data_IF_710370746899
#
_entry.id   IF_710370746899
#
_cell.length_a   1.000
_cell.length_b   1.000
_cell.length_c   1.000
_cell.angle_alpha   90.00
_cell.angle_beta   90.00
_cell.angle_gamma   90.00
#
_symmetry.space_group_name_H-M   'P 1'
#
loop_
_entity.id
_entity.type
_entity.pdbx_description
1 polymer ?
#
# COMPACT_ATOMS: atom_id res chain seq x y z
N UNK A 1 52.96 27.38 34.72
CA UNK A 1 51.27 26.81 34.70
C UNK A 1 50.51 27.60 33.89
N UNK A 2 49.90 26.87 32.82
CA UNK A 2 48.80 27.08 32.18
C UNK A 2 47.83 25.97 32.00
N UNK A 3 46.52 26.76 32.86
CA UNK A 3 45.38 25.91 32.64
C UNK A 3 44.67 25.34 31.47
N UNK A 4 44.99 24.02 30.88
CA UNK A 4 44.32 24.08 29.98
C UNK A 4 42.90 23.55 30.12
N UNK A 5 41.69 23.88 28.93
CA UNK A 5 40.74 23.56 29.53
C UNK A 5 40.25 22.43 29.10
N UNK A 6 39.37 21.45 29.96
CA UNK A 6 38.43 20.41 29.48
C UNK A 6 37.38 21.25 29.47
N UNK A 7 37.25 21.10 28.09
CA UNK A 7 36.34 21.02 27.52
C UNK A 7 35.57 19.75 27.32
N UNK A 8 34.12 20.24 28.45
CA UNK A 8 33.15 19.40 28.88
C UNK A 8 32.27 19.70 27.84
N UNK A 9 32.61 19.68 26.08
CA UNK A 9 31.68 19.30 25.24
C UNK A 9 30.91 17.55 25.57
N UNK A 10 29.52 17.69 25.56
CA UNK A 10 28.66 16.43 25.28
C UNK A 10 29.24 15.75 24.08
N UNK A 11 29.60 14.86 24.32
CA UNK A 11 30.20 13.97 23.02
C UNK A 11 29.11 13.91 21.95
N UNK A 12 29.11 13.93 20.60
CA UNK A 12 27.89 13.41 19.49
C UNK A 12 27.23 12.31 19.97
N UNK A 13 27.70 10.81 21.01
CA UNK A 13 27.50 10.25 21.11
C UNK A 13 26.20 10.26 22.23
N UNK A 14 27.01 11.26 23.42
CA UNK A 14 26.50 11.30 24.53
C UNK A 14 24.96 11.84 24.61
N UNK A 15 25.16 12.90 23.52
CA UNK A 15 23.26 13.17 22.72
C UNK A 15 22.92 12.47 21.91
N UNK A 16 23.39 11.56 21.12
CA UNK A 16 22.45 10.45 20.90
C UNK A 16 21.79 9.27 21.83
N UNK A 17 22.37 8.86 22.82
CA UNK A 17 22.14 8.26 23.90
C UNK A 17 21.31 9.41 25.21
N UNK A 18 21.39 10.39 24.79
CA UNK A 18 20.41 10.75 25.68
C UNK A 18 19.02 11.11 25.21
N UNK A 19 19.15 11.55 23.80
CA UNK A 19 17.88 11.82 23.65
C UNK A 19 16.93 10.48 22.97
N UNK A 20 17.79 9.27 22.69
CA UNK A 20 17.33 8.54 22.68
C UNK A 20 16.23 7.65 24.36
N UNK A 21 17.28 7.74 25.53
CA UNK A 21 16.86 7.65 26.61
C UNK A 21 15.43 8.18 26.96
N UNK A 22 15.91 9.77 26.47
CA UNK A 22 14.51 10.11 27.13
C UNK A 22 13.25 10.52 25.89
N UNK A 23 12.96 10.15 24.98
CA UNK A 23 11.96 10.29 24.36
C UNK A 23 11.67 8.73 23.74
N UNK A 24 11.94 7.94 23.81
CA UNK A 24 12.08 6.18 23.56
C UNK A 24 10.43 6.17 24.19
N UNK A 25 10.83 6.15 25.70
CA UNK A 25 9.27 5.68 26.12
C UNK A 25 8.13 6.56 26.05
N UNK A 26 8.33 7.21 25.44
CA UNK A 26 6.90 7.89 24.52
C UNK A 26 6.38 7.86 23.37
N UNK A 27 8.04 6.93 22.99
CA UNK A 27 7.11 6.65 21.12
C UNK A 27 6.67 5.02 21.21
N UNK A 28 5.57 5.17 20.70
CA UNK A 28 5.03 3.23 20.74
C UNK A 28 4.67 2.89 19.05
N UNK A 29 4.59 1.43 19.03
CA UNK A 29 4.22 1.15 17.85
C UNK A 29 2.35 0.77 17.76
N UNK A 30 1.87 0.95 16.52
CA UNK A 30 0.34 1.18 16.72
C UNK A 30 0.29 -0.19 15.44
N UNK A 31 -0.25 -1.19 16.08
CA UNK A 31 -0.45 -2.66 15.29
C UNK A 31 -2.35 -2.17 15.09
N UNK A 32 -2.63 -2.40 13.13
CA UNK A 32 -3.69 -2.48 12.69
C UNK A 32 -3.77 -3.96 12.41
N UNK A 33 -4.80 -4.31 11.79
CA UNK A 33 -5.27 -5.53 11.05
C UNK A 33 -4.25 -5.35 9.69
N UNK A 34 -4.14 -4.47 9.31
CA UNK A 34 -3.60 -4.40 7.92
C UNK A 34 -2.36 -3.79 7.55
N UNK A 35 -1.60 -3.00 8.75
CA UNK A 35 -0.24 -2.28 8.68
C UNK A 35 -0.31 -2.12 9.87
N UNK A 36 1.24 -1.95 10.47
CA UNK A 36 2.14 -1.79 11.33
C UNK A 36 2.78 -0.16 11.18
N UNK A 37 2.60 0.52 12.08
CA UNK A 37 3.15 1.98 12.34
C UNK A 37 3.86 2.69 13.71
N UNK A 38 4.54 3.79 13.87
CA UNK A 38 4.55 4.13 15.20
C UNK A 38 4.11 5.51 15.47
N UNK A 39 3.79 6.11 16.75
CA UNK A 39 3.09 7.19 17.36
C UNK A 39 3.90 7.68 18.12
N UNK A 40 3.75 8.97 18.47
CA UNK A 40 3.82 9.68 19.83
C UNK A 40 3.25 10.18 20.53
N UNK A 41 3.26 10.01 21.86
CA UNK A 41 2.66 10.03 23.17
C UNK A 41 3.06 11.78 23.37
N UNK A 42 1.83 12.41 23.21
CA UNK A 42 1.82 14.10 23.14
C UNK A 42 0.94 14.78 24.44
N UNK A 43 0.15 14.15 24.91
CA UNK A 43 -0.49 14.05 26.64
C UNK A 43 -0.36 12.96 27.51
N UNK A 44 -0.11 13.54 29.03
CA UNK A 44 -0.03 11.96 29.49
C UNK A 44 -1.07 11.52 30.32
N UNK A 45 -2.01 12.16 29.34
CA UNK A 45 -3.70 10.82 30.04
C UNK A 45 -3.67 10.56 28.39
N UNK A 46 -2.81 10.18 27.15
CA UNK A 46 -2.75 8.82 26.56
C UNK A 46 -3.19 9.39 25.18
N UNK A 47 -3.29 10.72 24.77
CA UNK A 47 -3.50 11.54 23.64
C UNK A 47 -2.07 11.04 22.69
N UNK A 48 -2.25 10.10 21.93
CA UNK A 48 -1.19 10.20 20.58
C UNK A 48 -1.05 10.28 19.42
N UNK A 49 -0.24 11.27 18.51
CA UNK A 49 0.09 11.43 17.40
C UNK A 49 0.44 10.90 16.42
N UNK A 50 -0.16 10.34 15.02
CA UNK A 50 0.37 9.75 13.97
C UNK A 50 0.07 9.87 12.79
N UNK A 51 0.35 9.05 11.80
CA UNK A 51 0.11 9.07 10.29
C UNK A 51 -1.28 8.72 10.30
N UNK A 52 -1.86 9.75 9.41
CA UNK A 52 -3.30 8.91 9.26
C UNK A 52 -3.40 7.90 8.50
N UNK A 53 -2.68 7.49 7.04
CA UNK A 53 -2.54 5.87 6.53
C UNK A 53 -1.81 5.09 7.38
N UNK A 54 -1.54 5.13 8.85
CA UNK A 54 -1.57 3.91 9.61
C UNK A 54 -2.53 3.50 10.39
N UNK A 55 -3.19 4.29 10.17
CA UNK A 55 -5.02 4.05 11.08
C UNK A 55 -6.03 4.57 10.20
N UNK A 56 -5.64 4.40 8.90
CA UNK A 56 -7.26 5.07 7.99
C UNK A 56 -8.02 3.93 8.01
N UNK A 57 -7.30 2.83 7.35
CA UNK A 57 -7.86 1.63 7.02
C UNK A 57 -8.45 0.58 8.09
N UNK A 58 -8.03 1.51 9.42
CA UNK A 58 -8.34 0.30 10.66
C UNK A 58 -9.49 0.42 11.09
N UNK A 59 -9.99 -0.44 11.67
CA UNK A 59 -11.28 -0.41 12.41
C UNK A 59 -10.85 0.31 13.92
N UNK A 60 -11.41 0.95 14.21
CA UNK A 60 -11.14 1.77 16.15
C UNK A 60 -12.22 0.41 16.95
N UNK A 61 -11.44 0.38 17.99
CA UNK A 61 -10.35 0.55 18.59
C UNK A 61 -9.22 -0.22 18.18
N UNK A 62 -7.69 0.68 17.45
CA UNK A 62 -6.93 -0.01 17.18
C UNK A 62 -5.58 -0.17 18.64
N UNK A 63 -4.64 -1.48 18.27
CA UNK A 63 -3.49 -1.93 19.29
C UNK A 63 -2.63 -0.72 19.21
N UNK A 64 -2.67 -0.50 20.64
CA UNK A 64 -0.91 0.49 20.61
C UNK A 64 0.19 -0.59 22.18
N UNK A 65 0.97 -0.66 21.31
CA UNK A 65 1.81 -1.00 23.18
C UNK A 65 2.89 -0.17 22.69
N UNK A 66 2.86 0.12 23.76
CA UNK A 66 4.56 1.43 24.62
C UNK A 66 5.80 0.15 24.17
N UNK A 67 6.42 1.51 24.53
CA UNK A 67 7.92 0.51 24.85
C UNK A 67 8.61 0.16 25.65
N UNK A 68 7.72 -0.41 26.93
CA UNK A 68 7.90 -1.27 27.89
C UNK A 68 6.91 -2.51 27.82
N UNK A 69 6.26 -2.84 26.53
CA UNK A 69 6.00 -3.81 25.80
C UNK A 69 4.34 -3.72 26.74
N UNK A 70 3.60 -3.19 27.02
CA UNK A 70 2.27 -3.59 27.43
C UNK A 70 1.53 -2.27 26.77
N UNK A 71 0.40 -3.30 26.55
CA UNK A 71 -1.00 -3.21 25.31
C UNK A 71 -1.89 -2.14 25.62
N UNK A 72 -1.95 -1.32 24.97
CA UNK A 72 -3.75 -0.72 25.41
C UNK A 72 -4.34 -0.89 23.78
N UNK A 73 -5.70 -0.57 24.26
CA UNK A 73 -6.67 -0.66 23.14
C UNK A 73 -6.56 1.28 22.89
N UNK A 74 -6.64 1.78 21.37
CA UNK A 74 -6.73 3.16 21.29
C UNK A 74 -8.03 3.51 20.17
N UNK A 75 -8.77 4.72 20.86
CA UNK A 75 -9.56 4.79 20.28
C UNK A 75 -8.98 6.19 19.11
N UNK A 76 -9.64 5.81 17.79
CA UNK A 76 -9.20 6.84 16.49
C UNK A 76 -9.98 8.42 16.99
N UNK A 77 -9.68 9.08 17.21
CA UNK A 77 -10.02 10.55 17.72
C UNK A 77 -10.90 11.68 16.42
N UNK A 78 -10.04 11.39 15.33
CA UNK A 78 -10.39 11.66 14.36
C UNK A 78 -9.08 11.92 13.28
N UNK A 79 -9.28 12.67 11.93
CA UNK A 79 -7.68 12.91 11.02
C UNK A 79 -7.81 14.33 10.71
N UNK A 80 -7.10 14.42 10.27
CA UNK A 80 -6.49 16.36 9.79
C UNK A 80 -7.42 16.58 8.54
N UNK A 81 -7.64 17.76 8.17
CA UNK A 81 -8.62 17.81 6.96
C UNK A 81 -7.51 18.37 5.76
N UNK A 82 -8.35 18.23 4.85
CA UNK A 82 -6.89 18.09 3.50
C UNK A 82 -6.32 16.82 2.95
N UNK A 83 -5.27 17.00 2.56
CA UNK A 83 -4.60 15.96 2.30
C UNK A 83 -2.91 15.62 3.12
N UNK A 84 -3.53 16.11 4.51
CA UNK A 84 -2.32 15.85 5.62
C UNK A 84 -2.36 15.07 6.23
N UNK A 85 -1.53 14.40 6.14
CA UNK A 85 -1.42 13.00 6.34
C UNK A 85 -1.34 12.82 8.04
N UNK A 86 -2.00 13.17 8.89
CA UNK A 86 -2.16 12.83 10.52
C UNK A 86 -3.10 12.58 11.29
N UNK A 87 -3.09 11.46 12.19
CA UNK A 87 -4.45 11.02 12.48
C UNK A 87 -4.04 11.51 13.84
N UNK A 88 -5.18 11.47 15.46
CA UNK A 88 -5.15 11.47 16.86
C UNK A 88 -5.91 10.25 17.42
N UNK A 89 -4.76 9.65 17.77
CA UNK A 89 -5.72 8.46 18.75
C UNK A 89 -5.64 8.55 20.01
N UNK A 90 -6.37 8.15 21.08
CA UNK A 90 -7.16 8.26 22.49
C UNK A 90 -6.45 6.57 23.26
N UNK A 91 -5.34 6.91 23.88
CA UNK A 91 -5.66 5.31 24.78
C UNK A 91 -6.32 5.13 26.04
N UNK A 92 -7.33 4.52 25.54
CA UNK A 92 -8.18 3.82 26.99
C UNK A 92 -7.56 3.46 28.13
N UNK A 93 -7.72 4.01 29.12
CA UNK A 93 -7.53 3.82 30.71
C UNK A 93 -6.16 4.09 31.15
N UNK A 94 -5.44 4.73 30.53
CA UNK A 94 -4.07 5.44 30.60
C UNK A 94 -3.73 6.58 31.41
N UNK A 95 -2.94 6.81 31.94
CA UNK A 95 -2.73 7.89 32.46
C UNK A 95 -1.21 7.84 33.00
N UNK A 96 -0.69 9.17 33.10
CA UNK A 96 1.09 9.30 34.02
C UNK A 96 2.07 8.88 33.08
N UNK A 97 2.01 8.56 31.45
CA UNK A 97 2.65 7.93 30.60
C UNK A 97 3.81 9.59 30.37
N UNK A 98 4.81 9.01 29.48
CA UNK A 98 6.17 10.34 29.04
C UNK A 98 5.63 10.09 28.02
N UNK A 99 5.90 11.66 27.39
CA UNK A 99 5.44 12.57 26.74
C UNK A 99 6.63 13.10 25.69
N UNK A 100 6.39 13.13 24.69
CA UNK A 100 7.32 13.31 23.63
C UNK A 100 7.06 14.93 23.58
N UNK A 101 7.96 16.20 23.99
CA UNK A 101 7.94 17.41 24.16
C UNK A 101 8.30 17.86 22.40
N UNK A 102 7.29 18.81 22.15
CA UNK A 102 7.27 19.31 20.72
C UNK A 102 8.05 20.70 20.84
N UNK A 103 8.98 20.63 19.87
CA UNK A 103 9.60 22.21 19.56
C UNK A 103 8.82 23.41 18.99
N UNK A 104 9.13 24.65 19.20
CA UNK A 104 8.51 25.67 18.47
C UNK A 104 8.43 26.08 17.37
N UNK A 105 7.39 26.68 16.80
CA UNK A 105 7.45 27.17 15.25
C UNK A 105 9.02 27.55 14.80
N UNK A 106 8.98 27.38 13.85
CA UNK A 106 10.12 27.61 13.17
C UNK A 106 11.79 27.42 13.68
N UNK A 107 11.78 26.71 14.74
CA UNK A 107 12.99 26.35 16.11
C UNK A 107 13.95 25.22 15.07
N UNK A 108 13.56 24.80 13.40
CA UNK A 108 13.94 23.88 12.82
C UNK A 108 14.95 24.42 11.64
N UNK A 109 16.43 23.98 11.72
CA UNK A 109 17.44 24.79 10.84
C UNK A 109 18.24 23.34 10.21
N UNK A 110 18.36 23.92 8.73
CA UNK A 110 19.11 22.80 7.73
C UNK A 110 21.17 22.43 8.51
N UNK A 111 20.72 21.41 8.66
CA UNK A 111 22.44 20.66 9.10
C UNK A 111 22.31 20.74 10.80
N UNK A 112 21.06 20.62 11.02
CA UNK A 112 20.65 20.79 12.48
C UNK A 112 20.93 18.82 12.33
N UNK A 113 21.38 18.14 13.64
CA UNK A 113 20.88 16.70 13.28
C UNK A 113 19.10 16.86 14.27
N UNK A 114 19.34 15.36 13.46
CA UNK A 114 17.83 14.85 13.63
C UNK A 114 18.07 12.95 14.31
N UNK A 115 16.91 13.29 14.46
CA UNK A 115 16.93 11.11 15.20
C UNK A 115 15.43 10.67 14.65
N UNK A 116 15.34 9.81 14.22
CA UNK A 116 14.01 9.11 13.85
C UNK A 116 14.04 7.68 14.97
N UNK A 117 12.66 7.59 15.48
CA UNK A 117 12.72 6.51 16.54
C UNK A 117 11.07 6.03 15.85
N UNK A 118 10.81 4.80 16.20
CA UNK A 118 9.56 3.73 15.45
C UNK A 118 9.79 2.21 15.48
N UNK A 119 9.48 1.85 14.74
CA UNK A 119 9.02 0.34 14.92
C UNK A 119 8.92 -0.35 13.27
N UNK A 120 10.59 -0.01 12.89
CA UNK A 120 10.62 -0.71 10.95
C UNK A 120 10.11 -2.33 11.43
N UNK A 121 9.69 -1.98 9.78
CA UNK A 121 8.62 -3.37 9.15
C UNK A 121 8.02 -4.38 10.48
N UNK A 122 7.29 -3.48 11.41
CA UNK A 122 6.73 -4.23 12.64
C UNK A 122 7.47 -4.84 13.74
N UNK A 123 9.17 -5.11 13.35
CA UNK A 123 9.49 -5.97 13.84
C UNK A 123 10.37 -5.63 14.73
N UNK A 124 11.02 -4.25 14.65
CA UNK A 124 12.05 -4.04 15.34
C UNK A 124 11.34 -2.51 16.29
N UNK A 125 11.03 -2.68 17.32
CA UNK A 125 10.45 -1.56 17.82
C UNK A 125 11.68 -0.60 18.45
N UNK A 126 11.79 0.48 18.84
CA UNK A 126 12.45 1.24 19.19
C UNK A 126 13.91 1.45 18.50
N UNK A 127 13.75 1.23 16.67
CA UNK A 127 14.97 1.60 16.28
C UNK A 127 15.05 2.92 16.62
N UNK A 128 16.32 3.29 16.65
CA UNK A 128 16.78 4.99 16.42
C UNK A 128 17.69 4.66 15.12
N UNK A 129 17.45 6.11 14.51
CA UNK A 129 18.35 5.94 13.44
C UNK A 129 18.82 7.84 13.73
N UNK A 130 20.10 8.37 12.90
CA UNK A 130 20.66 9.61 12.97
C UNK A 130 20.81 9.91 11.63
N UNK A 131 20.51 11.12 11.77
CA UNK A 131 20.98 11.86 10.15
C UNK A 131 20.68 13.48 10.97
N UNK A 132 20.97 14.16 9.78
CA UNK A 132 20.36 15.91 9.66
C UNK A 132 19.13 16.30 8.91
N UNK A 133 18.95 17.24 9.06
CA UNK A 133 17.61 18.22 8.27
C UNK A 133 18.11 18.62 7.23
N UNK A 134 18.38 18.22 6.15
CA UNK A 134 18.90 17.92 4.64
C UNK A 134 18.09 19.16 4.27
N UNK A 135 16.83 19.53 4.34
CA UNK A 135 16.17 20.47 3.20
C UNK A 135 14.86 20.81 3.91
N UNK A 136 14.40 22.12 4.31
CA UNK A 136 13.12 22.54 4.78
C UNK A 136 12.28 22.73 3.59
N UNK A 137 11.14 22.37 3.08
CA UNK A 137 9.99 22.43 2.15
C UNK A 137 9.04 23.10 2.89
N UNK A 138 8.54 24.55 2.72
CA UNK A 138 8.02 25.21 4.08
C UNK A 138 6.38 25.54 3.16
N UNK A 139 6.75 25.28 1.92
CA UNK A 139 5.30 25.23 1.12
C UNK A 139 4.52 24.01 1.21
N UNK A 140 5.18 22.73 1.35
CA UNK A 140 4.09 21.77 1.71
C UNK A 140 4.72 21.40 3.26
N UNK A 141 5.10 21.94 4.06
CA UNK A 141 5.19 21.78 5.30
C UNK A 141 5.87 20.71 5.92
N UNK A 142 7.20 20.06 4.85
CA UNK A 142 7.51 18.92 5.08
C UNK A 142 9.05 19.23 5.39
N UNK A 143 9.90 18.26 6.17
CA UNK A 143 11.25 18.18 6.70
C UNK A 143 12.06 17.48 6.00
N UNK A 144 12.98 17.22 4.77
CA UNK A 144 13.82 16.25 4.26
C UNK A 144 15.10 15.50 5.32
N UNK A 145 15.25 14.66 5.27
CA UNK A 145 16.52 14.11 6.43
C UNK A 145 16.83 12.67 5.98
N UNK A 146 18.02 12.64 5.77
CA UNK A 146 18.93 11.99 6.13
C UNK A 146 18.89 10.63 6.94
N UNK A 147 18.35 11.21 8.02
CA UNK A 147 17.97 9.86 9.00
C UNK A 147 17.38 8.77 8.10
N UNK A 148 17.77 7.36 8.43
CA UNK A 148 17.27 6.46 7.95
C UNK A 148 15.53 5.83 8.36
N UNK A 149 14.93 6.36 7.26
CA UNK A 149 13.31 5.83 7.99
C UNK A 149 12.92 4.63 6.81
N UNK A 150 12.03 3.62 7.02
CA UNK A 150 11.34 3.03 6.55
C UNK A 150 10.19 2.67 7.23
N UNK A 151 9.68 1.75 6.14
CA UNK A 151 8.30 1.11 6.57
C UNK A 151 7.80 0.90 8.18
N UNK A 152 7.04 1.38 9.06
CA UNK A 152 6.89 1.36 9.82
C UNK A 152 7.31 2.29 11.05
N UNK A 153 8.33 3.40 9.94
CA UNK A 153 8.66 4.42 11.24
C UNK A 153 7.52 5.48 10.69
N UNK A 154 6.62 5.26 10.05
CA UNK A 154 5.71 5.98 9.86
C UNK A 154 4.58 6.33 11.13
N UNK A 155 4.47 7.68 11.26
CA UNK A 155 3.83 8.14 12.96
C UNK A 155 4.88 8.55 13.66
N UNK A 156 6.31 8.02 13.74
CA UNK A 156 7.03 8.18 14.71
C UNK A 156 7.51 9.92 14.19
N UNK A 157 8.04 9.81 15.37
CA UNK A 157 9.00 11.33 15.84
C UNK A 157 10.17 11.57 15.31
N UNK A 158 10.42 12.77 14.40
CA UNK A 158 11.77 13.14 14.30
C UNK A 158 11.98 14.19 15.21
N UNK A 159 12.93 13.94 15.70
CA UNK A 159 13.45 14.64 16.98
C UNK A 159 14.67 15.48 16.97
N UNK A 160 15.07 16.61 17.10
CA UNK A 160 16.26 17.51 17.51
C UNK A 160 17.16 16.68 18.42
N UNK A 161 18.44 17.65 18.43
CA UNK A 161 19.12 17.02 19.86
C UNK A 161 18.75 17.78 21.47
N UNK A 162 17.28 17.99 22.13
CA UNK A 162 16.53 18.39 23.02
C UNK A 162 15.70 17.23 23.30
N UNK A 163 15.68 16.48 22.62
CA UNK A 163 14.94 15.21 22.21
C UNK A 163 12.99 15.58 22.01
N UNK A 164 13.11 17.21 21.49
CA UNK A 164 12.18 17.82 20.68
C UNK A 164 11.32 17.03 19.39
N UNK A 165 10.10 16.86 19.47
CA UNK A 165 9.62 16.58 17.98
C UNK A 165 9.57 17.64 17.10
N UNK A 166 10.14 17.72 15.85
CA UNK A 166 10.61 18.37 14.75
C UNK A 166 9.80 18.32 13.61
N UNK A 167 9.26 16.81 13.77
CA UNK A 167 7.89 16.45 12.50
C UNK A 167 7.89 14.75 13.07
N UNK A 168 6.59 14.63 12.21
CA UNK A 168 6.17 13.56 12.28
C UNK A 168 6.83 12.34 10.87
N UNK A 169 7.57 11.36 10.95
CA UNK A 169 8.13 11.10 10.07
C UNK A 169 6.99 10.16 8.84
N UNK A 170 7.19 10.52 7.67
CA UNK A 170 5.67 9.96 7.24
C UNK A 170 6.25 9.26 5.49
N UNK A 171 7.24 9.30 4.75
CA UNK A 171 6.96 9.03 3.83
C UNK A 171 9.00 9.02 3.50
N UNK A 172 9.56 8.26 2.38
CA UNK A 172 10.63 8.32 1.87
C UNK A 172 10.64 8.40 0.43
N UNK A 173 11.39 9.16 0.15
CA UNK A 173 11.97 8.93 -1.53
C UNK A 173 12.29 7.87 -2.28
N UNK A 174 11.65 6.92 -2.63
CA UNK A 174 11.80 5.33 -3.51
C UNK A 174 12.04 6.00 -4.59
N UNK A 175 13.95 5.64 -5.40
CA UNK A 175 13.77 5.81 -6.83
C UNK A 175 13.36 4.28 -7.34
N UNK A 176 12.65 4.60 -8.92
CA UNK A 176 12.24 3.28 -9.37
C UNK A 176 12.87 2.08 -9.51
N UNK A 177 14.00 1.75 -8.65
CA UNK A 177 14.76 0.55 -8.74
C UNK A 177 14.88 0.26 -7.06
N UNK A 178 14.28 0.79 -5.88
CA UNK A 178 14.54 0.18 -4.57
C UNK A 178 13.34 0.88 -3.85
N UNK A 179 12.65 0.05 -3.00
CA UNK A 179 11.72 0.06 -2.11
C UNK A 179 12.14 0.62 -0.70
N UNK A 180 14.02 0.73 -0.57
CA UNK A 180 14.44 1.20 1.09
C UNK A 180 14.81 2.29 0.85
N UNK A 181 15.24 2.80 2.15
CA UNK A 181 15.51 4.30 3.04
C UNK A 181 17.46 4.25 1.67
N UNK A 182 17.46 4.94 1.15
CA UNK A 182 18.20 5.37 0.15
C UNK A 182 19.12 6.95 0.68
N UNK A 183 18.52 7.11 1.59
CA UNK A 183 18.82 8.93 2.83
C UNK A 183 18.10 9.89 2.26
N UNK A 184 16.88 9.99 1.97
CA UNK A 184 16.35 10.95 1.49
C UNK A 184 14.78 10.29 1.87
N UNK A 185 14.43 10.64 3.31
CA UNK A 185 13.12 10.84 4.24
C UNK A 185 12.67 12.02 4.08
N UNK A 186 11.05 11.89 4.61
CA UNK A 186 10.56 13.04 4.90
C UNK A 186 9.67 13.03 6.38
N UNK A 187 9.81 14.02 6.52
CA UNK A 187 8.19 14.33 8.20
C UNK A 187 7.62 15.47 7.90
N UNK A 188 6.51 15.62 8.75
CA UNK A 188 5.53 16.70 8.31
C UNK A 188 5.93 17.53 9.59
N UNK A 189 6.46 18.49 9.27
CA UNK A 189 6.86 19.73 9.81
C UNK A 189 6.10 20.38 11.54
N UNK A 190 6.55 20.41 12.21
CA UNK A 190 6.44 20.87 13.75
C UNK A 190 4.70 22.41 13.33
N UNK A 191 5.01 22.92 12.15
CA UNK A 191 4.40 23.87 12.38
C UNK A 191 2.60 23.95 11.68
N UNK A 192 2.66 22.33 10.62
CA UNK A 192 1.37 21.55 10.41
C UNK A 192 0.54 20.69 11.63
N UNK A 193 1.63 20.43 12.43
CA UNK A 193 1.45 19.41 13.59
C UNK A 193 1.39 20.71 14.62
N UNK A 194 1.26 21.58 14.98
CA UNK A 194 0.81 22.42 16.10
C UNK A 194 -0.64 23.14 15.43
N UNK A 195 -0.84 23.33 14.02
CA UNK A 195 -2.16 23.61 13.81
C UNK A 195 -3.14 22.53 13.81
N UNK A 196 -2.43 21.16 13.57
CA UNK A 196 -3.44 20.02 13.44
C UNK A 196 -3.96 19.62 15.33
N UNK A 197 -2.86 19.64 16.28
CA UNK A 197 -3.04 19.48 17.67
C UNK A 197 -3.87 20.84 18.22
N UNK A 198 -3.69 21.91 17.52
CA UNK A 198 -5.11 23.26 17.73
C UNK A 198 -6.17 22.68 17.54
N UNK A 199 -6.79 22.32 16.30
CA UNK A 199 -7.60 21.34 15.63
C UNK A 199 -8.36 19.97 16.46
N UNK A 200 -7.90 19.44 16.90
CA UNK A 200 -7.39 17.97 17.77
C UNK A 200 -8.49 18.89 19.35
N UNK A 201 -7.81 20.32 19.81
CA UNK A 201 -8.24 20.35 21.01
C UNK A 201 -9.75 21.03 20.97
N UNK A 202 -9.83 21.79 19.75
CA UNK A 202 -11.33 22.12 19.37
C UNK A 202 -12.04 20.90 19.05
N UNK A 203 -11.89 19.83 19.13
CA UNK A 203 -12.49 19.10 18.55
C UNK A 203 -12.71 18.93 17.15
N UNK A 204 -12.13 19.83 16.40
CA UNK A 204 -12.48 19.88 14.67
C UNK A 204 -11.63 18.95 13.84
N UNK A 205 -12.11 17.63 13.82
CA UNK A 205 -10.91 16.63 13.68
C UNK A 205 -12.06 16.22 12.34
N UNK A 206 -11.68 15.37 11.41
CA UNK A 206 -11.95 14.86 10.11
C UNK A 206 -12.37 13.71 11.00
N UNK A 207 -14.11 13.11 11.18
CA UNK A 207 -14.64 11.72 11.85
C UNK A 207 -13.53 10.77 11.00
N UNK A 208 -13.60 9.62 11.46
CA UNK A 208 -13.04 8.56 10.92
C UNK A 208 -14.33 7.94 10.21
N UNK A 209 -13.93 7.77 9.08
CA UNK A 209 -14.76 7.01 8.57
C UNK A 209 -15.29 5.52 8.80
N UNK A 210 -16.55 5.05 9.36
CA UNK A 210 -16.63 3.52 9.73
C UNK A 210 -16.44 2.89 8.74
N UNK A 211 -15.05 1.89 8.77
CA UNK A 211 -15.01 0.78 8.10
C UNK A 211 -16.07 -0.32 8.15
N UNK A 212 -17.05 -0.38 7.12
CA UNK A 212 -17.91 -1.44 7.06
C UNK A 212 -17.79 -2.65 6.86
N UNK A 213 -18.77 -3.26 7.53
CA UNK A 213 -18.61 -5.48 7.19
C UNK A 213 -19.23 -5.75 6.03
N UNK A 214 -18.23 -6.16 5.23
CA UNK A 214 -18.62 -6.58 3.98
C UNK A 214 -19.31 -8.48 4.11
N UNK A 215 -20.56 -8.36 4.07
CA UNK A 215 -21.09 -9.89 4.65
C UNK A 215 -20.94 -10.75 3.00
N UNK A 216 -20.62 -12.13 3.30
CA UNK A 216 -19.83 -12.59 2.23
C UNK A 216 -21.43 -14.02 2.04
N UNK A 217 -22.50 -12.93 1.67
CA UNK A 217 -23.78 -13.70 1.13
C UNK A 217 -24.30 -13.12 0.13
N UNK A 218 -23.36 -12.69 -0.78
CA UNK A 218 -24.02 -12.35 -2.00
C UNK A 218 -25.03 -11.03 -1.75
N UNK A 219 -25.11 -10.25 -0.87
CA UNK A 219 -26.09 -9.06 -1.06
C UNK A 219 -25.11 -7.93 -1.43
N UNK A 220 -26.55 -7.23 -2.36
CA UNK A 220 -25.56 -5.65 -2.60
C UNK A 220 -25.76 -4.80 -1.60
N UNK A 221 -24.43 -4.15 -1.46
CA UNK A 221 -24.08 -2.97 -0.54
C UNK A 221 -23.90 -1.97 -1.48
N UNK A 222 -24.92 -1.03 -1.61
CA UNK A 222 -24.75 0.64 -2.53
C UNK A 222 -23.53 1.64 -1.53
N UNK A 223 -22.96 1.67 -2.26
CA UNK A 223 -21.83 2.84 -2.01
C UNK A 223 -21.84 4.00 -3.18
N UNK A 224 -20.71 5.14 -2.54
CA UNK A 224 -20.28 6.76 -3.09
C UNK A 224 -19.25 6.88 -2.82
N UNK A 225 -18.24 6.73 -4.00
CA UNK A 225 -17.30 7.55 -3.73
C UNK A 225 -17.35 8.88 -4.02
N UNK A 226 -16.82 10.03 -3.25
CA UNK A 226 -17.55 11.30 -3.23
C UNK A 226 -15.94 12.00 -2.91
N UNK A 227 -16.50 13.34 -3.06
CA UNK A 227 -15.52 14.65 -2.72
C UNK A 227 -15.38 14.38 -0.97
N UNK A 228 -14.03 14.55 -0.47
CA UNK A 228 -13.75 14.24 0.86
C UNK A 228 -13.80 12.66 1.43
N UNK A 229 -13.83 11.71 0.50
CA UNK A 229 -13.47 10.08 0.71
C UNK A 229 -12.15 9.88 0.78
N UNK A 230 -11.59 8.87 1.02
CA UNK A 230 -10.23 8.85 1.22
C UNK A 230 -9.34 8.64 0.34
N UNK A 231 -8.26 9.13 -0.36
CA UNK A 231 -7.42 9.38 -1.23
C UNK A 231 -6.34 8.21 -0.71
N UNK A 232 -5.65 7.64 -2.13
CA UNK A 232 -4.87 6.84 -1.44
C UNK A 232 -3.50 7.88 -1.69
N UNK A 233 -2.71 7.55 -1.26
CA UNK A 233 -1.10 8.25 -1.20
C UNK A 233 -0.68 7.99 -2.19
N UNK A 234 -0.22 6.90 -3.08
CA UNK A 234 0.41 6.85 -3.81
C UNK A 234 -0.31 7.65 -5.08
N UNK A 235 -1.19 7.76 -5.57
CA UNK A 235 -1.93 8.50 -6.77
C UNK A 235 -2.64 9.58 -7.03
N UNK A 236 -3.40 9.16 -5.38
CA UNK A 236 -4.70 10.42 -5.19
C UNK A 236 -5.90 9.83 -5.54
N UNK A 237 -6.29 8.75 -5.90
CA UNK A 237 -7.22 7.94 -6.35
C UNK A 237 -8.38 7.92 -4.96
N UNK A 238 -9.79 8.18 -5.46
CA UNK A 238 -10.83 8.19 -4.52
C UNK A 238 -10.71 6.72 -3.83
N UNK A 239 -11.05 6.11 -2.28
CA UNK A 239 -11.24 4.77 -2.27
C UNK A 239 -12.28 4.67 -0.87
N UNK A 240 -13.02 3.90 -0.86
CA UNK A 240 -13.65 3.26 -0.01
C UNK A 240 -13.24 2.07 0.97
N UNK A 241 -13.35 1.66 2.10
CA UNK A 241 -12.77 0.55 3.00
C UNK A 241 -13.84 -0.45 3.43
N UNK A 242 -13.90 -1.61 3.24
CA UNK A 242 -14.61 -2.87 3.46
C UNK A 242 -13.80 -3.51 4.21
N UNK A 243 -14.06 -4.28 5.09
CA UNK A 243 -13.60 -5.40 5.42
C UNK A 243 -14.58 -7.09 5.71
N UNK A 244 -13.83 -8.01 5.61
CA UNK A 244 -14.85 -9.33 5.98
C UNK A 244 -13.90 -10.24 6.52
N UNK A 245 -14.50 -11.32 7.07
CA UNK A 245 -13.61 -12.19 7.99
C UNK A 245 -14.00 -13.58 7.26
N UNK A 246 -12.63 -14.11 6.90
CA UNK A 246 -12.27 -14.98 6.51
C UNK A 246 -11.85 -16.37 6.95
N UNK A 247 -12.22 -17.76 6.38
CA UNK A 247 -11.42 -18.66 6.95
C UNK A 247 -10.39 -19.49 5.75
N UNK A 248 -9.34 -19.73 6.49
CA UNK A 248 -8.38 -20.82 5.43
C UNK A 248 -8.54 -21.32 4.43
N UNK A 249 -8.22 -21.82 3.46
CA UNK A 249 -8.77 -22.22 2.39
C UNK A 249 -10.45 -22.35 1.65
N UNK A 250 -11.28 -21.39 2.18
CA UNK A 250 -12.18 -20.90 1.93
C UNK A 250 -11.98 -20.03 0.69
N UNK A 251 -12.68 -20.09 -0.48
CA UNK A 251 -12.59 -19.26 -1.75
C UNK A 251 -13.38 -17.89 -1.66
N UNK A 252 -13.22 -16.79 -2.22
CA UNK A 252 -14.11 -15.78 -2.12
C UNK A 252 -14.42 -14.72 -3.27
N UNK A 253 -15.08 -14.69 -3.34
CA UNK A 253 -15.83 -13.94 -4.89
C UNK A 253 -16.26 -12.37 -4.07
N UNK A 254 -15.73 -11.52 -4.88
CA UNK A 254 -15.99 -9.94 -4.57
C UNK A 254 -16.23 -9.38 -6.10
N UNK A 255 -17.39 -8.99 -5.91
CA UNK A 255 -17.88 -8.18 -7.78
C UNK A 255 -17.91 -6.39 -7.10
N UNK A 256 -17.48 -5.71 -7.97
CA UNK A 256 -17.50 -4.03 -7.80
C UNK A 256 -18.25 -3.37 -9.42
N UNK A 257 -19.70 -3.23 -8.85
CA UNK A 257 -20.23 -2.67 -10.03
C UNK A 257 -20.33 -1.07 -9.82
N UNK A 258 -19.56 -0.40 -11.06
CA UNK A 258 -19.88 1.04 -11.24
C UNK A 258 -20.28 1.43 -12.83
N UNK A 259 -21.54 2.05 -12.75
CA UNK A 259 -21.73 2.87 -13.93
C UNK A 259 -21.01 4.33 -14.15
N UNK A 260 -20.30 4.78 -12.85
CA UNK A 260 -20.21 6.10 -13.07
C UNK A 260 -18.43 6.06 -13.07
N UNK A 261 -17.89 5.49 -12.55
CA UNK A 261 -16.29 5.12 -12.67
C UNK A 261 -15.72 4.17 -13.17
N UNK A 262 -14.71 4.18 -13.41
CA UNK A 262 -13.92 2.65 -13.82
C UNK A 262 -13.06 2.06 -12.66
N UNK A 263 -13.95 0.67 -12.31
CA UNK A 263 -13.99 -0.46 -11.04
C UNK A 263 -12.54 -0.37 -10.86
N UNK A 264 -12.19 -0.09 -9.50
CA UNK A 264 -10.36 -1.17 -9.18
C UNK A 264 -10.78 -1.85 -7.88
N UNK A 265 -10.73 -3.06 -7.65
CA UNK A 265 -10.97 -3.63 -6.55
C UNK A 265 -9.41 -4.17 -5.94
N UNK A 266 -9.19 -3.86 -4.36
CA UNK A 266 -7.73 -4.24 -3.86
C UNK A 266 -8.25 -4.87 -2.79
N UNK A 267 -7.41 -6.05 -2.71
CA UNK A 267 -8.10 -7.07 -1.31
C UNK A 267 -7.14 -7.50 -0.95
N UNK A 268 -6.47 -7.31 0.73
CA UNK A 268 -5.65 -7.51 1.33
C UNK A 268 -5.85 -8.74 2.40
N UNK A 269 -4.92 -9.29 2.73
CA UNK A 269 -4.76 -10.33 3.52
C UNK A 269 -4.64 -10.12 5.16
N UNK A 270 -5.06 -10.63 5.77
CA UNK A 270 -5.13 -10.35 7.50
C UNK A 270 -3.80 -9.73 7.95
N UNK A 271 -2.76 -10.05 6.90
CA UNK A 271 -1.35 -9.59 7.19
C UNK A 271 -0.62 -8.10 7.15
N UNK A 272 -1.89 -7.65 6.05
CA UNK A 272 -1.78 -6.59 5.15
C UNK A 272 -1.20 -6.19 4.08
N UNK A 273 -1.02 -7.80 3.54
CA UNK A 273 -0.48 -8.09 2.22
C UNK A 273 -1.53 -8.33 0.64
N UNK A 274 -1.01 -7.71 -0.17
CA UNK A 274 -1.84 -7.73 -1.18
C UNK A 274 -1.97 -9.46 -1.55
N UNK A 275 -3.59 -9.60 -1.24
CA UNK A 275 -3.51 -10.74 -2.18
C UNK A 275 -4.32 -10.89 -3.33
N UNK A 276 -5.00 -10.19 -3.94
CA UNK A 276 -5.22 -9.59 -5.45
C UNK A 276 -5.81 -8.23 -5.23
N UNK A 277 -5.75 -8.05 -6.86
CA UNK A 277 -6.59 -7.21 -7.28
C UNK A 277 -7.37 -7.01 -8.96
N UNK A 278 -8.23 -6.24 -9.21
CA UNK A 278 -8.76 -6.54 -10.51
C UNK A 278 -8.92 -4.70 -10.64
N UNK A 279 -9.42 -4.80 -12.04
CA UNK A 279 -10.04 -3.79 -12.55
C UNK A 279 -10.92 -3.85 -13.46
N UNK A 280 -11.56 -4.98 -14.50
CA UNK A 280 -12.05 -5.38 -15.45
C UNK A 280 -12.40 -6.42 -15.61
N UNK A 281 -11.86 -7.47 -14.76
CA UNK A 281 -12.58 -8.95 -15.19
C UNK A 281 -14.25 -9.58 -14.94
N UNK A 282 -14.58 -8.16 -14.35
CA UNK A 282 -16.46 -8.35 -13.91
C UNK A 282 -16.88 -7.70 -15.69
N UNK A 283 -16.60 -7.24 -15.98
CA UNK A 283 -16.87 -6.82 -17.28
C UNK A 283 -17.38 -5.31 -17.61
N UNK A 284 -16.98 -4.53 -19.11
CA UNK A 284 -17.24 -3.14 -18.80
C UNK A 284 -16.10 -2.53 -17.86
N UNK A 285 -16.27 -1.84 -16.90
CA UNK A 285 -15.60 -0.79 -15.95
C UNK A 285 -15.92 -1.32 -14.92
N UNK A 286 -16.11 -2.82 -14.66
CA UNK A 286 -16.75 -3.55 -13.23
C UNK A 286 -15.49 -4.77 -13.24
N UNK A 287 -15.05 -4.65 -11.94
CA UNK A 287 -13.95 -5.45 -11.63
C UNK A 287 -14.48 -6.64 -10.51
N UNK A 288 -13.90 -7.91 -10.74
CA UNK A 288 -13.96 -9.32 -10.22
C UNK A 288 -12.77 -9.49 -9.27
N UNK A 289 -12.74 -9.65 -7.92
CA UNK A 289 -12.01 -10.96 -7.32
C UNK A 289 -12.49 -11.98 -7.09
N UNK A 290 -11.55 -13.16 -7.09
CA UNK A 290 -11.77 -14.14 -6.96
C UNK A 290 -10.75 -14.56 -6.40
N UNK A 291 -10.44 -15.41 -4.79
CA UNK A 291 -9.10 -15.68 -4.07
C UNK A 291 -9.50 -16.73 -3.16
N UNK A 292 -8.55 -17.82 -2.82
CA UNK A 292 -8.78 -18.77 -2.14
C UNK A 292 -7.81 -17.92 -0.89
N UNK A 293 -8.79 -17.99 0.54
CA UNK A 293 -7.80 -16.76 1.57
C UNK A 293 -6.86 -18.36 1.91
N UNK A 294 -5.32 -17.37 2.23
CA UNK A 294 -4.09 -18.29 2.96
C UNK A 294 -4.81 -18.75 4.31
N UNK A 295 -4.90 -17.15 5.03
CA UNK A 295 -4.78 -17.30 6.20
C UNK A 295 -6.55 -17.15 6.93
N UNK A 296 -7.09 -17.69 8.27
CA UNK A 296 -8.13 -17.28 8.51
C UNK A 296 -7.68 -15.81 9.67
N UNK A 297 -8.58 -14.70 9.11
CA UNK A 297 -8.41 -13.23 9.90
C UNK A 297 -9.26 -12.55 8.71
N UNK A 298 -9.09 -10.94 9.46
CA UNK A 298 -9.91 -9.99 8.72
C UNK A 298 -8.94 -9.94 7.86
N UNK A 299 -9.80 -9.55 6.84
CA UNK A 299 -9.53 -9.07 5.51
C UNK A 299 -10.13 -7.61 4.90
N UNK A 300 -9.37 -6.96 4.11
CA UNK A 300 -9.49 -5.72 3.94
C UNK A 300 -9.79 -5.61 2.32
N UNK A 301 -10.61 -4.66 2.31
CA UNK A 301 -11.31 -4.46 0.65
C UNK A 301 -11.27 -2.92 0.41
N UNK A 302 -10.31 -2.32 -0.98
CA UNK A 302 -10.39 -1.50 -0.96
C UNK A 302 -11.29 -0.97 -2.70
N UNK A 303 -12.56 -0.31 -1.95
CA UNK A 303 -13.03 0.12 -3.62
C UNK A 303 -12.79 0.97 -3.97
N UNK A 304 -11.83 1.39 -4.89
CA UNK A 304 -11.32 2.43 -5.58
C UNK A 304 -11.80 2.99 -7.29
N UNK A 305 -10.99 3.74 -7.91
CA UNK A 305 -11.36 4.00 -9.25
C UNK A 305 -10.27 3.96 -9.72
N UNK A 306 -10.08 3.64 -10.67
CA UNK A 306 -8.75 3.17 -11.98
C UNK A 306 -7.91 4.54 -12.33
N UNK A 307 -8.52 5.77 -12.36
CA UNK A 307 -8.27 6.92 -12.60
C UNK A 307 -8.82 8.36 -11.36
N UNK A 308 -7.31 9.23 -10.96
CA UNK A 308 -8.05 10.24 -10.80
C UNK A 308 -8.99 10.96 -11.04
N UNK A 309 -10.20 11.87 -10.22
CA UNK A 309 -11.44 12.61 -10.61
C UNK A 309 -12.39 11.44 -10.92
N UNK A 310 -12.08 10.63 -10.46
CA UNK A 310 -13.06 9.71 -10.96
C UNK A 310 -14.25 9.50 -9.34
N UNK A 311 -15.25 10.02 -9.34
CA UNK A 311 -16.31 9.43 -8.68
C UNK A 311 -18.09 9.12 -8.70
N UNK A 312 -18.44 8.58 -8.07
CA UNK A 312 -19.80 8.07 -8.06
C UNK A 312 -20.27 6.74 -7.64
N UNK A 313 -21.19 6.42 -7.94
CA UNK A 313 -22.11 5.19 -7.16
C UNK A 313 -21.70 3.78 -7.56
N UNK A 314 -21.32 3.13 -6.94
CA UNK A 314 -21.29 1.70 -6.98
C UNK A 314 -22.17 0.62 -6.21
N UNK A 315 -22.02 -0.74 -6.58
CA UNK A 315 -22.49 -2.13 -5.81
C UNK A 315 -21.50 -2.76 -5.39
N UNK A 316 -21.29 -2.99 -4.10
CA UNK A 316 -20.11 -4.45 -3.84
C UNK A 316 -21.08 -5.35 -3.42
N UNK A 317 -20.55 -6.40 -3.71
CA UNK A 317 -20.95 -8.18 -3.28
C UNK A 317 -19.55 -8.91 -2.94
N UNK A 318 -19.88 -9.57 -1.75
CA UNK A 318 -19.30 -10.48 -1.72
C UNK A 318 -19.56 -11.79 -1.47
N UNK A 319 -19.22 -13.09 -1.70
CA UNK A 319 -19.50 -14.35 -1.41
C UNK A 319 -18.72 -15.74 -1.27
N UNK A 320 -18.89 -16.20 -0.03
CA UNK A 320 -17.73 -17.35 0.12
C UNK A 320 -18.31 -18.52 -0.90
N UNK A 321 -17.33 -19.33 -1.32
CA UNK A 321 -17.43 -20.56 -1.74
C UNK A 321 -16.60 -21.47 -0.82
N UNK A 322 -16.86 -22.82 -0.46
CA UNK A 322 -16.38 -23.83 0.72
C UNK A 322 -14.59 -24.00 0.07
N UNK A 323 -14.18 -24.78 0.68
CA UNK A 323 -12.79 -25.21 0.61
C UNK A 323 -12.16 -25.84 -0.96
N UNK A 324 -11.61 -25.02 -1.45
CA UNK A 324 -11.69 -25.64 -2.99
C UNK A 324 -11.36 -27.50 -2.83
N UNK A 325 -12.13 -28.38 -3.68
CA UNK A 325 -12.25 -29.84 -3.35
C UNK A 325 -11.11 -30.22 -4.09
N UNK A 326 -10.13 -30.79 -3.23
CA UNK A 326 -9.36 -31.61 -3.79
C UNK A 326 -9.99 -32.78 -4.57
N UNK A 327 -9.94 -32.72 -5.79
CA UNK A 327 -10.29 -33.82 -6.58
C UNK A 327 -9.10 -34.33 -7.15
N UNK A 328 -8.24 -35.58 -6.86
CA UNK A 328 -7.28 -36.39 -6.89
C UNK A 328 -8.14 -37.39 -8.52
N UNK A 329 -7.98 -36.90 -9.86
CA UNK A 329 -8.89 -37.54 -10.66
C UNK A 329 -8.41 -37.54 -12.33
N UNK A 330 -7.18 -37.56 -13.00
CA UNK A 330 -7.13 -37.79 -14.09
C UNK A 330 -8.88 -38.89 -15.11
N UNK A 331 -9.23 -38.07 -16.21
CA UNK A 331 -9.47 -38.16 -17.37
C UNK A 331 -10.16 -37.26 -18.03
N UNK A 332 -10.46 -37.08 -19.78
CA UNK A 332 -10.18 -35.84 -20.46
C UNK A 332 -11.80 -35.37 -21.10
N UNK A 333 -12.16 -34.37 -20.91
CA UNK A 333 -13.02 -34.22 -22.21
C UNK A 333 -14.35 -33.56 -22.00
N UNK A 334 -14.63 -32.00 -21.92
CA UNK A 334 -15.38 -31.54 -22.56
C UNK A 334 -15.19 -30.37 -22.34
N UNK A 335 -14.70 -29.70 -23.66
CA UNK A 335 -14.53 -28.08 -24.06
C UNK A 335 -15.90 -27.35 -24.12
N UNK A 336 -16.42 -26.34 -23.69
CA UNK A 336 -17.19 -25.29 -24.61
C UNK A 336 -16.43 -24.69 -25.69
N UNK A 337 -17.75 -24.77 -26.78
CA UNK A 337 -17.52 -24.05 -27.68
C UNK A 337 -16.22 -23.46 -28.27
N UNK A 338 -15.96 -23.96 -29.50
CA UNK A 338 -15.22 -23.65 -30.75
C UNK A 338 -15.77 -21.52 -31.10
N UNK A 339 -15.49 -20.34 -30.51
CA UNK A 339 -15.43 -19.87 -30.93
C UNK A 339 -14.49 -19.43 -32.09
N UNK A 340 -14.74 -18.45 -32.89
CA UNK A 340 -13.89 -18.60 -34.80
C UNK A 340 -12.91 -18.72 -34.60
N UNK A 341 -11.57 -19.26 -34.87
CA UNK A 341 -10.29 -18.63 -35.21
C UNK A 341 -10.18 -17.65 -35.45
N UNK A 342 -9.77 -16.29 -34.85
CA UNK A 342 -8.98 -14.94 -35.14
C UNK A 342 -7.88 -15.22 -36.42
N UNK A 343 -7.58 -14.11 -37.16
CA UNK A 343 -6.63 -13.88 -37.57
C UNK A 343 -4.90 -14.32 -37.54
N UNK A 344 -4.22 -15.14 -37.35
CA UNK A 344 -3.17 -15.05 -36.27
C UNK A 344 -1.96 -14.03 -36.54
N UNK A 345 -1.77 -13.35 -35.62
CA UNK A 345 -0.83 -11.87 -35.57
C UNK A 345 1.01 -12.23 -35.24
N UNK A 346 0.74 -13.04 -34.25
CA UNK A 346 2.44 -14.10 -33.35
C UNK A 346 1.93 -14.83 -32.97
N UNK A 347 2.69 -15.85 -33.08
CA UNK A 347 2.90 -16.92 -32.22
C UNK A 347 4.32 -17.42 -31.82
N UNK A 348 4.51 -17.72 -30.96
CA UNK A 348 5.96 -17.61 -30.15
C UNK A 348 6.14 -18.68 -29.28
N UNK A 349 7.13 -19.57 -29.03
CA UNK A 349 7.86 -20.23 -27.78
C UNK A 349 8.51 -19.39 -27.26
N UNK A 350 9.08 -19.38 -26.08
CA UNK A 350 10.04 -18.82 -25.19
C UNK A 350 9.83 -19.87 -24.27
N UNK A 351 11.57 -18.91 -23.19
CA UNK A 351 11.38 -20.05 -21.88
C UNK A 351 12.25 -18.52 -20.73
N UNK A 352 11.24 -18.62 -19.27
CA UNK A 352 11.73 -18.15 -18.63
C UNK A 352 13.05 -18.32 -17.88
N UNK A 353 14.48 -17.95 -18.22
CA UNK A 353 15.97 -18.84 -17.58
C UNK A 353 16.10 -17.91 -16.34
N UNK A 354 17.77 -18.35 -15.55
CA UNK A 354 18.41 -17.46 -14.72
C UNK A 354 19.02 -16.11 -15.24
N UNK A 355 18.96 -16.26 -16.76
CA UNK A 355 19.97 -14.97 -17.62
C UNK A 355 18.60 -14.16 -18.03
N UNK A 356 17.46 -14.44 -17.87
CA UNK A 356 16.31 -13.70 -18.69
C UNK A 356 16.32 -11.80 -17.98
N UNK A 357 16.14 -11.20 -18.62
CA UNK A 357 16.19 -9.86 -18.32
C UNK A 357 14.81 -9.58 -16.82
N UNK A 358 15.02 -9.23 -16.16
CA UNK A 358 14.62 -8.54 -14.57
C UNK A 358 13.81 -7.53 -14.76
N UNK A 359 12.14 -7.84 -14.67
CA UNK A 359 11.71 -6.20 -14.21
C UNK A 359 11.78 -6.02 -12.95
N UNK A 360 12.19 -4.48 -13.08
CA UNK A 360 12.43 -3.73 -12.15
C UNK A 360 11.57 -3.33 -10.43
N UNK A 361 10.35 -3.81 -11.19
CA UNK A 361 9.11 -3.69 -10.02
C UNK A 361 9.06 -4.99 -9.32
N UNK A 362 9.91 -6.11 -9.43
CA UNK A 362 9.65 -6.86 -8.59
C UNK A 362 10.21 -8.11 -8.47
N UNK A 363 11.54 -8.11 -9.56
CA UNK A 363 13.00 -8.53 -10.06
C UNK A 363 12.17 -10.45 -10.66
N UNK A 364 11.13 -10.49 -11.29
CA UNK A 364 10.96 -11.33 -11.79
C UNK A 364 11.41 -11.49 -13.45
N UNK A 365 11.59 -12.64 -13.55
CA UNK A 365 12.16 -12.86 -14.77
C UNK A 365 11.20 -12.59 -16.21
N UNK A 366 12.11 -11.78 -17.06
CA UNK A 366 10.89 -11.40 -18.54
C UNK A 366 11.69 -12.22 -19.94
N UNK A 367 10.43 -12.19 -20.62
CA UNK A 367 10.78 -11.64 -22.38
C UNK A 367 9.92 -10.70 -22.97
N UNK A 368 10.49 -9.79 -23.39
CA UNK A 368 9.98 -8.73 -24.34
C UNK A 368 9.10 -9.38 -25.68
N UNK A 369 7.87 -9.00 -26.66
CA UNK A 369 7.47 -9.14 -27.77
C UNK A 369 6.61 -8.03 -28.27
N UNK A 370 6.89 -7.81 -29.22
CA UNK A 370 6.20 -6.81 -30.53
C UNK A 370 5.49 -7.02 -31.62
N UNK A 371 4.35 -6.96 -31.68
CA UNK A 371 3.16 -6.87 -32.97
C UNK A 371 2.78 -4.93 -33.38
N UNK A 372 2.80 -5.21 -34.72
CA UNK A 372 1.96 -3.77 -35.25
C UNK A 372 0.56 -3.70 -35.08
N UNK A 373 -0.50 -2.79 -34.25
CA UNK A 373 -1.79 -2.77 -34.52
C UNK A 373 -2.12 -1.89 -34.66
N UNK A 374 -3.91 -2.04 -35.15
CA UNK A 374 -4.49 -1.13 -35.52
C UNK A 374 -5.90 -0.33 -34.58
N UNK A 375 -5.59 0.94 -34.78
CA UNK A 375 -6.74 1.78 -33.73
C UNK A 375 -7.90 0.94 -33.89
N UNK A 376 -8.89 0.76 -32.76
CA UNK A 376 -10.11 0.12 -32.95
C UNK A 376 -9.98 -1.88 -32.75
N UNK A 377 -8.92 -2.09 -33.41
CA UNK A 377 -8.29 -3.55 -33.82
C UNK A 377 -8.47 -4.27 -32.37
N UNK A 378 -9.56 -5.44 -32.11
CA UNK A 378 -9.42 -5.79 -31.15
C UNK A 378 -8.56 -7.66 -31.20
N UNK A 379 -8.21 -7.69 -30.10
CA UNK A 379 -7.38 -8.59 -30.11
C UNK A 379 -7.49 -9.60 -28.91
N UNK A 380 -7.02 -10.57 -28.81
CA UNK A 380 -6.71 -11.71 -28.15
C UNK A 380 -5.20 -12.56 -27.90
N UNK A 381 -4.79 -12.28 -26.69
CA UNK A 381 -3.30 -12.86 -26.52
C UNK A 381 -3.69 -13.76 -25.32
N UNK A 382 -2.94 -14.84 -25.70
CA UNK A 382 -2.99 -16.27 -24.91
C UNK A 382 -1.37 -16.44 -24.45
N UNK A 383 -1.34 -16.53 -23.05
CA UNK A 383 0.30 -17.00 -23.13
C UNK A 383 0.40 -18.60 -22.13
N UNK A 384 0.70 -19.11 -22.81
CA UNK A 384 0.21 -20.95 -21.60
C UNK A 384 2.00 -21.35 -21.27
N UNK A 385 1.99 -21.17 -19.48
CA UNK A 385 2.84 -22.53 -19.08
C UNK A 385 2.68 -23.61 -18.38
N UNK A 386 3.16 -24.25 -18.46
CA UNK A 386 3.12 -25.51 -17.45
C UNK A 386 4.03 -25.63 -16.44
N UNK A 387 5.29 -25.00 -16.57
CA UNK A 387 6.38 -24.60 -16.02
C UNK A 387 6.27 -23.74 -14.90
N UNK A 388 5.71 -22.60 -14.82
CA UNK A 388 5.20 -21.37 -13.80
C UNK A 388 3.99 -20.69 -13.75
N UNK A 389 4.06 -20.30 -13.21
CA UNK A 389 2.50 -19.29 -13.21
C UNK A 389 2.62 -18.07 -13.95
N UNK A 390 2.23 -18.14 -15.65
CA UNK A 390 2.18 -16.74 -16.13
C UNK A 390 1.86 -15.74 -15.93
N UNK A 391 2.18 -14.35 -15.70
CA UNK A 391 1.72 -12.75 -15.72
C UNK A 391 2.06 -12.54 -17.30
N UNK A 392 1.39 -11.38 -17.73
CA UNK A 392 1.12 -11.27 -19.18
C UNK A 392 0.88 -9.93 -19.02
N UNK A 393 1.71 -8.68 -19.64
CA UNK A 393 1.37 -7.31 -19.25
C UNK A 393 1.61 -6.89 -21.54
N UNK A 394 0.55 -5.89 -21.10
CA UNK A 394 0.46 -5.50 -22.50
C UNK A 394 1.00 -3.72 -22.71
N UNK A 395 1.59 -2.92 -23.35
CA UNK A 395 2.33 -1.84 -23.37
C UNK A 395 1.32 -1.28 -24.91
N UNK A 396 1.34 -0.09 -25.15
CA UNK A 396 0.71 0.96 -26.06
C UNK A 396 2.05 1.76 -27.12
N UNK A 397 2.11 1.96 -28.03
CA UNK A 397 3.00 2.62 -28.55
C UNK A 397 4.00 4.10 -28.19
N UNK A 398 3.38 4.17 -26.77
CA UNK A 398 3.89 5.49 -26.08
C UNK A 398 4.59 5.01 -24.73
N UNK A 399 5.26 3.35 -24.69
CA UNK A 399 5.30 2.74 -23.84
C UNK A 399 4.61 2.96 -22.32
N UNK A 400 3.25 3.14 -22.49
CA UNK A 400 2.49 2.99 -21.30
C UNK A 400 1.39 1.80 -21.48
N UNK A 401 1.12 1.36 -19.98
CA UNK A 401 0.54 -0.18 -19.46
C UNK A 401 -0.87 -0.01 -20.16
N UNK A 402 -1.10 -0.96 -21.01
CA UNK A 402 -3.05 -0.94 -22.14
C UNK A 402 -3.76 -1.55 -21.10
N UNK A 403 -2.96 -2.96 -20.12
CA UNK A 403 -3.79 -4.11 -19.65
C UNK A 403 -2.72 -5.27 -19.55
N UNK A 404 -3.18 -5.60 -18.67
CA UNK A 404 -2.54 -7.11 -17.89
C UNK A 404 -3.69 -8.36 -17.56
N UNK A 405 -2.77 -9.42 -17.24
CA UNK A 405 -3.44 -10.99 -16.32
C UNK A 405 -2.22 -11.34 -16.12
N UNK A 406 -2.78 -12.57 -15.03
CA UNK A 406 -1.96 -13.52 -15.01
C UNK A 406 -2.96 -14.99 -14.80
N UNK A 407 -4.29 -15.25 -14.69
CA UNK A 407 -4.82 -16.38 -14.51
C UNK A 407 -6.26 -16.51 -15.86
N UNK A 408 -6.83 -17.40 -16.34
CA UNK A 408 -8.02 -17.48 -17.04
C UNK A 408 -8.62 -18.19 -15.90
N UNK A 409 -8.47 -18.98 -15.09
CA UNK A 409 -9.18 -19.61 -14.76
C UNK A 409 -8.87 -20.09 -13.17
N UNK A 410 -9.48 -19.86 -12.02
CA UNK A 410 -8.96 -21.32 -10.73
C UNK A 410 -7.95 -22.41 -11.01
N UNK A 411 -8.62 -22.94 -11.97
CA UNK A 411 -7.40 -24.60 -12.45
C UNK A 411 -6.68 -24.33 -13.46
N UNK A 412 -6.83 -22.68 -14.37
CA UNK A 412 -5.95 -22.78 -15.47
C UNK A 412 -5.31 -21.78 -15.51
N UNK A 413 -4.10 -21.82 -14.36
CA UNK A 413 -3.09 -20.70 -14.53
C UNK A 413 -2.48 -20.05 -15.73
N UNK A 414 -3.09 -20.25 -17.00
CA UNK A 414 -2.33 -19.28 -18.09
C UNK A 414 -3.09 -18.12 -18.38
N UNK A 415 -2.45 -16.85 -18.18
CA UNK A 415 -3.05 -15.73 -18.89
C UNK A 415 -3.78 -15.26 -20.19
N UNK A 416 -4.78 -14.78 -20.30
CA UNK A 416 -5.12 -14.51 -21.78
C UNK A 416 -6.05 -13.26 -21.14
N UNK A 417 -5.60 -12.19 -22.63
CA UNK A 417 -5.96 -10.85 -22.35
C UNK A 417 -7.22 -10.52 -23.88
N UNK A 418 -7.86 -9.99 -23.59
CA UNK A 418 -9.15 -9.82 -24.89
C UNK A 418 -9.12 -7.99 -25.01
N UNK A 419 -8.04 -7.06 -25.60
CA UNK A 419 -8.31 -6.05 -25.71
C UNK A 419 -8.50 -5.33 -27.03
N UNK A 420 -9.37 -4.02 -27.09
CA UNK A 420 -9.39 -3.19 -28.14
C UNK A 420 -8.47 -2.24 -28.10
N UNK A 421 -7.36 -1.94 -29.06
CA UNK A 421 -6.39 -1.14 -29.36
C UNK A 421 -6.64 0.00 -29.57
N UNK A 422 -6.35 1.13 -28.47
CA UNK A 422 -6.52 2.47 -28.64
C UNK A 422 -5.99 3.85 -29.93
N UNK A 423 -4.84 2.82 -30.36
CA UNK A 423 -4.13 3.45 -31.66
C UNK A 423 -3.60 2.76 -32.73
N UNK A 424 -2.91 3.19 -33.29
CA UNK A 424 -2.34 2.62 -34.40
C UNK A 424 -0.98 2.72 -34.32
N UNK A 425 -0.18 1.50 -34.34
CA UNK A 425 1.58 1.73 -33.78
C UNK A 425 1.81 0.05 -33.25
N UNK A 426 3.06 0.00 -33.17
CA UNK A 426 4.02 -0.76 -32.46
C UNK A 426 4.01 -1.03 -30.85
N UNK A 427 2.78 -2.35 -30.66
CA UNK A 427 2.73 -2.43 -29.02
C UNK A 427 3.93 -3.61 -28.33
N UNK A 428 4.03 -3.60 -27.54
CA UNK A 428 4.91 -4.34 -26.14
C UNK A 428 3.76 -5.49 -25.73
N UNK A 429 4.46 -6.15 -25.42
CA UNK A 429 4.43 -7.51 -24.64
C UNK A 429 5.15 -7.67 -23.74
N UNK A 430 5.25 -7.94 -22.73
CA UNK A 430 6.14 -8.63 -21.35
C UNK A 430 5.28 -9.88 -20.94
N UNK A 431 6.41 -10.80 -21.28
CA UNK A 431 5.89 -12.07 -20.60
C UNK A 431 6.66 -12.54 -19.34
N UNK A 432 6.14 -12.46 -18.29
CA UNK A 432 7.14 -12.95 -16.73
C UNK A 432 6.48 -14.13 -16.18
N UNK A 433 6.69 -14.56 -15.24
CA UNK A 433 6.07 -15.09 -14.01
C UNK A 433 5.03 -14.10 -12.75
N UNK A 434 4.49 -14.93 -12.00
CA UNK A 434 3.81 -14.05 -11.08
C UNK A 434 4.69 -14.08 -9.69
N UNK A 435 5.26 -15.17 -9.75
CA UNK A 435 6.30 -15.82 -8.61
C UNK A 435 7.70 -15.13 -9.74
N UNK A 436 8.34 -14.14 -9.01
CA UNK A 436 9.96 -13.52 -8.86
C UNK A 436 10.84 -15.12 -9.23
N UNK A 437 10.48 -16.40 -8.48
CA UNK A 437 11.38 -17.39 -8.26
C UNK A 437 10.91 -18.15 -9.96
N UNK A 438 9.53 -17.99 -10.59
CA UNK A 438 8.94 -19.18 -11.94
C UNK A 438 9.72 -18.70 -12.75
N UNK A 439 10.06 -20.37 -13.69
CA UNK A 439 10.91 -19.81 -14.54
C UNK A 439 10.44 -21.30 -15.33
N UNK A 440 10.62 -21.58 -16.55
CA UNK A 440 10.63 -22.39 -17.59
C UNK A 440 9.85 -22.19 -18.79
N UNK A 441 9.33 -22.96 -19.71
CA UNK A 441 9.09 -22.67 -21.11
C UNK A 441 7.06 -22.03 -20.99
N UNK A 442 7.15 -21.54 -22.18
CA UNK A 442 5.74 -21.16 -22.27
C UNK A 442 5.36 -20.78 -24.03
N UNK A 443 4.33 -20.93 -24.26
CA UNK A 443 3.47 -20.39 -25.58
C UNK A 443 2.89 -19.42 -25.52
N UNK A 444 3.26 -18.30 -26.01
CA UNK A 444 2.70 -17.12 -26.68
C UNK A 444 1.74 -16.77 -27.90
N UNK A 445 0.50 -16.35 -27.99
CA UNK A 445 -0.50 -16.55 -29.33
C UNK A 445 -0.85 -15.15 -29.00
N UNK A 446 -1.19 -14.20 -30.11
CA UNK A 446 -1.66 -13.07 -30.57
C UNK A 446 -2.48 -13.31 -31.62
N UNK A 447 -4.17 -12.72 -31.95
CA UNK A 447 -5.01 -13.08 -32.59
C UNK A 447 -5.79 -11.91 -32.63
N UNK A 448 -6.26 -12.19 -33.86
CA UNK A 448 -7.11 -10.59 -34.04
C UNK A 448 -8.88 -11.36 -33.99
N UNK A 449 -9.58 -10.91 -32.90
CA UNK A 449 -11.01 -11.77 -32.63
C UNK A 449 -11.84 -10.37 -33.44
N UNK A 450 -12.62 -11.46 -34.20
CA UNK A 450 -13.97 -10.50 -34.26
C UNK A 450 -14.97 -9.81 -33.48
N UNK A 451 -15.09 -8.96 -33.62
CA UNK A 451 -16.12 -8.15 -32.69
C UNK A 451 -17.28 -9.08 -31.76
#
# INVERSE_FOLDING_TARGET
>A
MVPGHRAQGNSDEEVNVRVYRTASPAVVSIETSSSTGSGSIVSADGLILTNAHVVDDAASPVTVVLANGQKFEADILGFAEGSLDLAMLKLRGASGLPVVPIAPPGSVEVGQRAFAIGNPFGKFQNTFTVGIVSRLDNIEGLIQTDAAINPGNSGGPLLNSKGQLIGVNTSIYVDRDGGGNIGIGFAISTDRVLDFLAKARSGDLRPSIPVTTLALNNQPLAGELAEGDRVLSQDQTLYDIYTFTGEAGNQVTIDLASGDFDAYLIVLNPEGEELAQDDDSGGQTNARVTATLPSSGLYTVFVNTAATNQQGRYTLRARSGGPAATNPGTQPGTQPGTQQAGSLILQDAGSLTASSPRLQSDNSPYQEYRFNGRAGQRIEILLESNDFDPYLMVADPQDEKLADADDISDTNTNAALVVQLPSTGTYRIIVNAYDPQGRGRYQLTVREVSN
#
